data_IF_350549430014
#
_entry.id   IF_350549430014
#
_cell.length_a   1.000
_cell.length_b   1.000
_cell.length_c   1.000
_cell.angle_alpha   90.00
_cell.angle_beta   90.00
_cell.angle_gamma   90.00
#
_symmetry.space_group_name_H-M   'P 1'
#
loop_
_entity.id
_entity.type
_entity.pdbx_description
1 polymer ?
#
# COMPACT_ATOMS: atom_id res chain seq x y z
N UNK A 1 21.23 -19.81 -0.19
CA UNK A 1 20.47 -19.69 0.83
C UNK A 1 19.46 -17.74 0.08
N UNK A 2 18.35 -18.26 -0.03
CA UNK A 2 17.93 -17.69 -0.76
C UNK A 2 16.76 -16.63 -0.06
N UNK A 3 16.36 -15.38 0.19
CA UNK A 3 14.96 -14.18 0.48
C UNK A 3 13.95 -14.17 -0.60
N UNK A 4 12.60 -14.30 0.02
CA UNK A 4 11.87 -13.42 -0.93
C UNK A 4 10.91 -12.69 -0.69
N UNK A 5 10.98 -11.19 -1.21
CA UNK A 5 10.10 -10.60 -1.11
C UNK A 5 8.72 -10.46 -2.01
N UNK A 6 7.65 -10.47 -1.79
CA UNK A 6 6.59 -10.13 -2.38
C UNK A 6 5.96 -9.15 -2.20
N UNK A 7 5.43 -8.38 -2.87
CA UNK A 7 5.03 -6.97 -3.18
C UNK A 7 3.76 -7.11 -3.75
N UNK A 8 2.58 -6.23 -2.90
CA UNK A 8 1.17 -6.65 -3.47
C UNK A 8 0.43 -5.26 -3.58
N UNK A 9 0.12 -4.62 -4.54
CA UNK A 9 -0.03 -3.67 -5.14
C UNK A 9 -1.22 -2.86 -5.46
N UNK A 10 -2.04 -2.21 -5.89
CA UNK A 10 -3.07 -1.80 -6.43
C UNK A 10 -3.37 -2.73 -7.87
N UNK A 11 -2.81 -2.63 -8.72
CA UNK A 11 -2.71 -3.16 -10.04
C UNK A 11 -2.19 -4.67 -10.27
N UNK A 12 -1.59 -5.21 -9.34
CA UNK A 12 -0.67 -6.61 -9.78
C UNK A 12 0.61 -6.80 -8.66
N UNK A 13 0.88 -8.08 -8.74
CA UNK A 13 1.80 -8.61 -7.26
C UNK A 13 3.29 -8.79 -8.35
N UNK A 14 4.29 -8.82 -7.42
CA UNK A 14 5.61 -8.82 -7.89
C UNK A 14 5.98 -10.11 -6.54
N UNK A 15 6.90 -10.74 -7.26
CA UNK A 15 7.52 -11.88 -6.32
C UNK A 15 8.98 -11.92 -6.79
N UNK A 16 10.06 -11.44 -6.10
CA UNK A 16 11.74 -11.18 -6.25
C UNK A 16 12.22 -12.41 -5.32
N UNK A 17 12.96 -13.03 -5.75
CA UNK A 17 13.96 -13.59 -5.13
C UNK A 17 15.44 -12.84 -4.73
N UNK A 18 15.98 -12.79 -3.81
CA UNK A 18 17.59 -12.38 -3.57
C UNK A 18 17.97 -13.10 -2.64
N UNK A 19 19.77 -13.58 -3.03
CA UNK A 19 20.54 -14.00 -2.25
C UNK A 19 20.89 -13.41 -0.71
N UNK A 20 21.85 -13.85 -0.46
CA UNK A 20 22.10 -13.15 1.12
C UNK A 20 23.00 -11.54 0.69
N UNK A 21 23.56 -11.36 0.01
CA UNK A 21 24.32 -10.21 -0.65
C UNK A 21 23.09 -9.63 -1.10
N UNK A 22 21.97 -9.79 -1.39
CA UNK A 22 20.95 -8.69 -1.66
C UNK A 22 20.74 -8.45 -3.88
N UNK A 23 21.68 -9.60 -4.45
CA UNK A 23 21.49 -9.74 -5.47
C UNK A 23 20.57 -10.23 -6.00
N UNK A 24 19.55 -9.79 -6.78
CA UNK A 24 18.41 -10.74 -7.11
C UNK A 24 18.65 -11.92 -8.00
N UNK A 25 18.10 -13.03 -7.78
CA UNK A 25 18.39 -14.27 -8.58
C UNK A 25 17.22 -14.76 -9.40
N UNK A 26 15.89 -14.40 -8.82
CA UNK A 26 14.68 -14.57 -9.54
C UNK A 26 13.46 -13.40 -9.72
N UNK A 27 12.60 -13.36 -10.21
CA UNK A 27 11.41 -12.34 -10.44
C UNK A 27 10.03 -13.18 -11.09
N UNK A 28 9.07 -12.76 -10.66
CA UNK A 28 7.90 -12.85 -11.24
C UNK A 28 7.10 -11.69 -10.94
N UNK A 29 6.03 -11.58 -11.84
CA UNK A 29 5.13 -10.03 -11.89
C UNK A 29 3.92 -10.99 -12.49
N UNK A 30 2.65 -10.60 -11.73
CA UNK A 30 1.35 -10.82 -12.38
C UNK A 30 0.44 -9.30 -12.04
N UNK A 31 -0.34 -9.37 -13.26
CA UNK A 31 -1.01 -7.93 -12.95
C UNK A 31 -2.90 -8.64 -13.07
N UNK A 32 -3.68 -7.74 -12.11
CA UNK A 32 -4.98 -8.42 -11.82
C UNK A 32 -5.47 -7.09 -11.94
N UNK A 33 -7.18 -7.17 -12.31
CA UNK A 33 -8.17 -6.33 -13.05
C UNK A 33 -8.54 -5.36 -11.63
N UNK A 34 -8.94 -4.07 -11.48
CA UNK A 34 -9.36 -3.48 -10.80
C UNK A 34 -10.58 -3.48 -10.93
N UNK A 35 -11.70 -4.15 -10.07
CA UNK A 35 -13.02 -4.32 -10.17
C UNK A 35 -13.30 -2.62 -10.25
N UNK A 36 -15.18 -2.37 -10.98
CA UNK A 36 -15.42 -0.88 -10.94
C UNK A 36 -17.00 -1.27 -11.43
N UNK A 37 -17.42 -1.93 -10.30
CA UNK A 37 -19.07 -2.39 -9.73
C UNK A 37 -19.60 -0.89 -10.11
N UNK A 38 -19.71 0.27 -10.15
CA UNK A 38 -20.33 1.65 -10.02
C UNK A 38 -18.82 2.17 -10.16
N UNK A 39 -19.68 3.83 -11.09
CA UNK A 39 -18.79 4.76 -11.28
C UNK A 39 -17.81 5.27 -9.55
N UNK A 40 -17.07 5.61 -9.49
CA UNK A 40 -16.44 5.80 -8.51
C UNK A 40 -15.94 4.99 -7.85
N UNK A 41 -16.31 3.86 -7.62
CA UNK A 41 -16.45 2.43 -6.85
C UNK A 41 -14.65 1.88 -7.85
N UNK A 42 -13.99 1.19 -6.65
CA UNK A 42 -12.75 0.94 -7.05
C UNK A 42 -12.42 0.02 -5.95
N UNK A 43 -11.98 -1.82 -6.45
CA UNK A 43 -12.15 -2.75 -5.85
C UNK A 43 -11.65 -4.01 -6.30
N UNK A 44 -10.67 -4.59 -4.97
CA UNK A 44 -9.58 -5.78 -5.77
C UNK A 44 -10.86 -6.82 -5.10
N UNK A 45 -10.67 -8.12 -6.05
CA UNK A 45 -11.11 -9.30 -5.49
C UNK A 45 -10.23 -10.11 -4.76
N UNK A 46 -10.32 -10.69 -3.75
CA UNK A 46 -8.99 -10.70 -3.12
C UNK A 46 -8.80 -12.41 -3.53
N UNK A 47 -9.49 -12.77 -3.69
CA UNK A 47 -9.67 -14.54 -4.02
C UNK A 47 -8.58 -14.24 -5.45
N UNK A 48 -8.90 -13.29 -6.57
CA UNK A 48 -8.43 -13.22 -7.22
C UNK A 48 -6.70 -12.73 -7.59
N UNK A 49 -6.60 -11.87 -6.24
CA UNK A 49 -5.20 -11.29 -5.80
C UNK A 49 -4.15 -12.26 -5.47
N UNK A 50 -5.01 -13.14 -4.23
CA UNK A 50 -4.52 -14.25 -3.84
C UNK A 50 -3.84 -14.92 -5.04
N UNK A 51 -4.63 -15.70 -5.26
CA UNK A 51 -4.27 -16.48 -6.45
C UNK A 51 -3.10 -16.00 -7.03
N UNK A 52 -2.90 -14.88 -7.76
CA UNK A 52 -2.17 -14.35 -8.33
C UNK A 52 -0.52 -14.18 -7.53
N UNK A 53 -0.78 -14.13 -6.56
CA UNK A 53 0.31 -13.81 -5.61
C UNK A 53 1.37 -15.55 -5.34
N UNK A 54 0.67 -16.23 -5.04
CA UNK A 54 0.47 -17.88 -5.14
C UNK A 54 1.18 -17.99 -6.30
N UNK A 55 0.72 -17.66 -7.23
CA UNK A 55 1.10 -18.18 -8.81
C UNK A 55 2.55 -17.19 -9.30
N UNK A 56 3.14 -16.16 -8.80
CA UNK A 56 4.14 -15.12 -8.91
C UNK A 56 4.95 -15.72 -7.90
N UNK A 57 4.77 -15.96 -6.32
CA UNK A 57 5.67 -16.78 -5.74
C UNK A 57 6.53 -18.31 -6.28
N UNK A 58 5.20 -19.03 -6.66
CA UNK A 58 6.03 -19.81 -7.10
C UNK A 58 6.52 -20.37 -8.74
N UNK A 59 6.82 -19.52 -9.35
CA UNK A 59 6.87 -18.84 -10.49
C UNK A 59 8.08 -18.53 -10.12
N UNK A 60 8.77 -17.51 -9.66
CA UNK A 60 9.92 -16.95 -8.44
C UNK A 60 10.93 -18.14 -8.08
N UNK A 61 10.29 -18.80 -7.08
CA UNK A 61 11.04 -19.41 -6.88
C UNK A 61 11.12 -20.78 -7.01
N UNK A 62 10.88 -21.30 -8.55
CA UNK A 62 10.78 -22.23 -9.78
C UNK A 62 11.94 -21.86 -10.51
N UNK A 63 12.47 -20.51 -10.63
CA UNK A 63 13.24 -20.37 -11.52
C UNK A 63 14.84 -19.93 -10.79
N UNK A 64 14.80 -20.57 -9.71
CA UNK A 64 15.71 -20.57 -8.71
C UNK A 64 16.33 -21.76 -8.19
N UNK A 65 17.87 -22.44 -8.50
CA UNK A 65 18.08 -23.72 -7.40
C UNK A 65 18.35 -23.69 -6.30
N UNK A 66 18.67 -22.07 -5.99
CA UNK A 66 18.75 -22.18 -4.49
C UNK A 66 17.37 -21.78 -3.38
N UNK A 67 17.27 -22.41 -2.32
CA UNK A 67 15.84 -22.76 -1.56
C UNK A 67 15.62 -21.19 -0.84
N UNK A 68 14.59 -21.02 -1.35
CA UNK A 68 13.93 -20.15 -0.05
C UNK A 68 14.34 -20.34 1.16
N UNK A 69 14.38 -19.57 2.02
CA UNK A 69 14.75 -19.92 3.39
C UNK A 69 13.75 -18.84 4.21
N UNK A 70 13.11 -17.34 3.77
CA UNK A 70 12.31 -16.61 4.22
C UNK A 70 11.74 -15.38 3.55
N UNK A 71 10.47 -15.59 3.80
CA UNK A 71 9.62 -14.45 3.06
C UNK A 71 8.65 -13.03 3.40
N UNK A 72 9.17 -12.42 3.10
CA UNK A 72 8.13 -11.09 3.87
C UNK A 72 7.01 -10.63 2.69
N UNK A 73 6.27 -9.62 2.99
CA UNK A 73 5.48 -9.40 2.52
C UNK A 73 5.12 -7.99 2.51
N UNK A 74 5.40 -7.13 1.58
CA UNK A 74 5.17 -5.62 0.84
C UNK A 74 3.58 -5.56 0.85
N UNK A 75 2.65 -4.91 0.93
CA UNK A 75 1.24 -4.10 0.60
C UNK A 75 1.22 -2.50 0.35
N UNK A 76 0.27 -2.53 -0.62
CA UNK A 76 -0.49 -1.16 -0.75
C UNK A 76 -1.36 -1.22 0.58
N UNK A 77 -1.67 0.36 0.84
CA UNK A 77 -1.97 0.74 2.15
C UNK A 77 -3.97 0.31 2.39
N UNK A 78 -4.41 0.29 3.08
CA UNK A 78 -6.05 0.71 3.64
C UNK A 78 -6.39 -0.66 2.87
N UNK A 79 -6.44 -1.07 1.93
CA UNK A 79 -7.09 -2.06 1.41
C UNK A 79 -7.58 -3.40 2.71
N UNK A 80 -8.95 -3.55 3.42
CA UNK A 80 -8.89 -4.59 3.41
C UNK A 80 -9.61 -5.60 3.27
N UNK A 81 -9.75 -7.12 3.92
CA UNK A 81 -10.18 -7.92 3.43
C UNK A 81 -11.56 -8.25 4.59
N UNK A 82 -12.12 -8.46 4.44
CA UNK A 82 -13.54 -8.94 5.22
C UNK A 82 -13.51 -10.28 5.31
N UNK A 83 -13.22 -11.27 6.27
CA UNK A 83 -13.06 -13.01 6.55
C UNK A 83 -14.60 -13.25 7.43
N UNK A 84 -14.65 -14.02 6.97
CA UNK A 84 -16.08 -14.88 7.88
C UNK A 84 -15.64 -16.19 8.15
N UNK A 85 -16.25 -16.76 8.85
CA UNK A 85 -16.07 -18.76 9.15
C UNK A 85 -15.56 -19.11 7.80
N UNK A 86 -14.82 -19.97 7.79
CA UNK A 86 -14.10 -21.35 7.82
C UNK A 86 -13.53 -20.43 6.06
N UNK A 87 -12.91 -19.03 6.85
CA UNK A 87 -11.89 -18.70 5.96
C UNK A 87 -12.53 -18.03 4.63
N UNK A 88 -13.95 -18.00 4.77
CA UNK A 88 -14.46 -17.18 3.51
C UNK A 88 -14.15 -15.79 2.73
N UNK A 89 -13.99 -15.23 1.81
CA UNK A 89 -14.21 -13.89 1.52
C UNK A 89 -15.56 -13.26 1.46
N UNK A 90 -15.90 -12.55 2.00
CA UNK A 90 -17.20 -11.61 2.28
C UNK A 90 -17.64 -10.82 1.54
N UNK A 91 -16.43 -9.98 0.97
CA UNK A 91 -16.59 -9.13 -0.02
C UNK A 91 -15.67 -8.58 -0.32
N UNK A 92 -15.19 -7.78 -1.76
CA UNK A 92 -14.43 -7.44 -2.44
C UNK A 92 -13.49 -6.66 -1.69
N UNK A 93 -12.40 -6.16 -1.68
CA UNK A 93 -11.20 -5.26 -1.08
C UNK A 93 -11.52 -3.72 -1.67
N UNK A 94 -12.25 -3.00 -0.99
CA UNK A 94 -12.46 -1.52 -1.34
C UNK A 94 -10.56 -0.99 -1.10
N UNK A 95 -10.23 -0.28 -2.42
CA UNK A 95 -9.22 0.22 -2.79
C UNK A 95 -8.58 1.67 -2.25
N UNK A 96 -7.64 2.28 -1.76
CA UNK A 96 -7.34 3.27 -1.19
C UNK A 96 -8.09 5.08 -2.46
N UNK A 97 -8.04 4.43 -3.80
CA UNK A 97 -8.54 5.51 -4.59
C UNK A 97 -9.99 5.33 -4.51
N UNK A 98 -10.71 4.73 -4.04
CA UNK A 98 -12.23 4.62 -3.61
C UNK A 98 -13.29 5.62 -2.69
N UNK A 99 -13.62 6.89 -2.91
CA UNK A 99 -13.99 8.30 -2.64
C UNK A 99 -15.28 7.72 -1.61
N UNK A 100 -15.86 6.25 -1.70
CA UNK A 100 -17.42 6.00 -1.39
C UNK A 100 -17.71 6.50 0.36
N UNK A 101 -16.35 7.04 0.88
CA UNK A 101 -16.79 7.00 2.40
C UNK A 101 -16.42 8.33 3.04
N UNK A 102 -16.03 9.33 1.84
CA UNK A 102 -16.18 10.84 1.73
C UNK A 102 -17.13 11.66 2.84
N UNK A 103 -18.36 10.92 2.91
CA UNK A 103 -19.17 11.47 3.56
C UNK A 103 -18.95 10.90 5.37
N UNK A 104 -18.29 10.18 5.41
CA UNK A 104 -18.42 9.57 6.85
C UNK A 104 -17.09 10.48 7.28
N UNK A 105 -16.12 11.27 6.49
CA UNK A 105 -14.98 12.07 6.71
C UNK A 105 -15.41 13.02 7.84
N UNK A 106 -16.01 13.96 7.70
CA UNK A 106 -16.57 14.81 8.43
C UNK A 106 -17.32 14.22 9.51
N UNK A 107 -17.75 13.32 9.61
CA UNK A 107 -18.90 12.54 10.55
C UNK A 107 -17.64 12.21 11.87
N UNK A 108 -16.38 11.81 11.49
CA UNK A 108 -15.22 11.30 12.19
C UNK A 108 -14.82 12.27 12.79
N UNK A 109 -14.41 13.43 12.00
CA UNK A 109 -14.02 14.67 12.81
C UNK A 109 -14.76 15.33 13.92
N UNK A 110 -15.89 15.58 13.42
CA UNK A 110 -17.16 15.51 14.18
C UNK A 110 -17.32 14.54 15.75
N UNK A 111 -16.80 13.75 15.21
CA UNK A 111 -17.12 12.57 16.66
C UNK A 111 -15.79 12.84 17.49
N UNK A 112 -14.61 12.47 16.81
CA UNK A 112 -13.32 12.39 17.97
C UNK A 112 -12.37 13.96 17.84
N UNK A 113 -12.68 15.26 17.02
CA UNK A 113 -11.71 16.17 16.47
C UNK A 113 -10.50 15.45 15.86
N UNK A 114 -10.51 16.06 14.34
CA UNK A 114 -9.21 15.88 13.22
C UNK A 114 -7.90 16.35 14.07
N UNK A 115 -7.45 16.93 14.91
CA UNK A 115 -6.65 16.87 15.95
C UNK A 115 -6.12 15.80 16.86
N UNK A 116 -7.16 15.13 17.37
CA UNK A 116 -6.70 14.20 18.33
C UNK A 116 -6.60 13.06 17.32
N UNK A 117 -7.42 12.86 16.31
CA UNK A 117 -7.16 11.53 15.69
C UNK A 117 -5.26 11.58 15.05
N UNK A 118 -5.42 12.81 14.44
CA UNK A 118 -3.72 13.33 14.32
C UNK A 118 -2.55 12.93 15.08
N UNK A 119 -2.86 13.70 16.37
CA UNK A 119 -2.38 13.17 17.62
C UNK A 119 -2.04 12.21 18.08
N UNK A 120 -3.09 11.03 17.59
CA UNK A 120 -3.07 9.24 18.48
C UNK A 120 -2.34 8.52 17.23
N UNK A 121 -2.85 8.88 15.96
CA UNK A 121 -2.65 8.13 14.75
C UNK A 121 -1.53 8.25 14.24
N UNK A 122 -1.32 9.95 14.16
CA UNK A 122 -0.08 10.22 13.07
C UNK A 122 -0.91 10.04 11.78
N UNK A 123 -2.31 10.08 11.74
CA UNK A 123 -3.23 10.22 9.78
C UNK A 123 -3.63 11.12 10.32
N UNK A 124 -4.12 12.21 9.41
CA UNK A 124 -4.96 12.73 9.00
C UNK A 124 -5.95 12.21 8.69
N UNK A 125 -7.46 12.63 8.98
CA UNK A 125 -8.49 11.39 8.64
C UNK A 125 -8.65 11.72 7.30
N UNK A 126 -8.92 10.46 5.77
CA UNK A 126 -9.03 10.33 4.66
C UNK A 126 -10.39 9.41 4.44
N UNK A 127 -10.94 9.52 3.80
CA UNK A 127 -12.06 8.32 3.16
C UNK A 127 -11.76 7.29 3.11
N UNK A 128 -10.16 6.73 2.59
CA UNK A 128 -10.20 5.40 2.65
C UNK A 128 -9.04 4.97 3.38
N UNK A 129 -9.86 5.25 4.88
CA UNK A 129 -8.99 4.46 5.64
C UNK A 129 -10.37 3.06 6.05
N UNK A 130 -9.28 2.05 7.45
CA UNK A 130 -10.36 1.08 7.51
C UNK A 130 -11.45 1.37 8.37
N UNK A 131 -11.56 2.03 9.59
CA UNK A 131 -12.51 2.55 10.60
C UNK A 131 -14.03 2.83 9.62
N UNK A 132 -13.78 3.95 8.68
CA UNK A 132 -14.63 4.56 7.76
C UNK A 132 -15.27 3.45 7.04
N UNK A 133 -14.02 2.85 6.28
CA UNK A 133 -15.19 1.10 5.33
C UNK A 133 -15.37 0.41 6.32
N UNK A 134 -15.27 0.17 7.78
CA UNK A 134 -16.09 -1.10 8.53
C UNK A 134 -17.44 -0.17 9.07
N UNK A 135 -17.05 1.24 9.22
CA UNK A 135 -18.85 1.71 9.13
C UNK A 135 -19.55 2.08 7.81
N UNK A 136 -18.94 1.83 7.00
CA UNK A 136 -20.26 2.33 5.51
C UNK A 136 -20.70 0.48 5.40
N UNK A 137 -19.51 -0.73 5.63
CA UNK A 137 -20.04 -1.79 5.61
C UNK A 137 -21.40 -1.91 6.23
N UNK A 138 -21.15 -1.50 7.53
CA UNK A 138 -22.24 -1.95 8.51
C UNK A 138 -23.47 -1.14 8.44
N UNK A 139 -23.27 -0.11 7.73
CA UNK A 139 -24.27 1.08 6.98
C UNK A 139 -25.11 0.28 6.11
N UNK A 140 -24.52 -0.23 5.16
CA UNK A 140 -24.79 -0.48 3.38
C UNK A 140 -25.25 -1.84 3.67
N UNK A 141 -24.01 -2.50 4.07
CA UNK A 141 -24.02 -4.15 4.23
C UNK A 141 -23.78 -5.10 5.68
N UNK A 142 -25.21 -4.61 6.08
CA UNK A 142 -25.10 -4.69 7.94
C UNK A 142 -25.02 -6.39 7.88
N UNK A 143 -25.74 -7.54 6.15
CA UNK A 143 -25.52 -8.74 6.99
C UNK A 143 -23.79 -9.41 6.29
N UNK A 144 -23.13 -8.62 5.84
CA UNK A 144 -21.63 -8.83 5.75
C UNK A 144 -21.06 -8.56 6.92
N UNK A 145 -21.18 -7.51 7.39
CA UNK A 145 -20.48 -7.20 8.71
C UNK A 145 -21.07 -7.64 10.06
N UNK A 146 -21.97 -8.35 10.37
CA UNK A 146 -22.16 -9.29 11.36
C UNK A 146 -21.54 -10.60 11.35
N UNK A 147 -20.82 -11.12 10.00
CA UNK A 147 -20.03 -11.95 9.53
C UNK A 147 -18.69 -11.94 9.50
N UNK A 148 -18.43 -11.42 10.11
CA UNK A 148 -17.13 -10.78 10.45
C UNK A 148 -16.35 -11.42 11.02
N UNK A 149 -15.55 -12.40 11.13
CA UNK A 149 -15.00 -13.04 12.17
C UNK A 149 -13.10 -12.19 11.99
N UNK A 150 -12.74 -12.05 11.08
CA UNK A 150 -11.48 -11.26 11.17
C UNK A 150 -11.22 -9.75 9.60
N UNK A 151 -10.48 -9.13 10.07
CA UNK A 151 -10.50 -8.35 8.71
C UNK A 151 -8.31 -7.85 8.35
N UNK A 152 -8.09 -8.69 7.27
CA UNK A 152 -6.94 -8.28 6.98
C UNK A 152 -6.58 -7.58 5.88
N UNK A 153 -5.62 -7.17 5.93
CA UNK A 153 -5.00 -6.07 4.90
C UNK A 153 -4.16 -7.52 3.80
N UNK A 154 -3.58 -7.17 2.85
CA UNK A 154 -3.00 -8.02 1.94
C UNK A 154 -1.65 -8.74 2.87
N UNK A 155 -0.72 -8.19 3.23
CA UNK A 155 0.20 -8.59 3.92
C UNK A 155 -0.24 -9.79 5.02
N UNK A 156 -1.08 -9.44 5.48
CA UNK A 156 -1.52 -10.49 6.96
C UNK A 156 -2.52 -11.50 5.98
N UNK A 157 -3.26 -10.95 4.99
CA UNK A 157 -3.73 -11.94 4.26
C UNK A 157 -2.91 -13.02 3.29
N UNK A 158 -2.05 -12.69 3.05
CA UNK A 158 -0.65 -13.69 2.80
C UNK A 158 -0.09 -14.47 3.79
N UNK A 159 0.20 -14.50 5.15
CA UNK A 159 0.25 -14.77 6.00
C UNK A 159 -0.63 -16.10 6.68
N UNK A 160 -1.73 -15.35 6.65
CA UNK A 160 -3.30 -16.49 6.45
C UNK A 160 -3.16 -17.51 5.90
N UNK A 161 -3.24 -17.21 4.58
CA UNK A 161 -3.12 -18.28 3.17
C UNK A 161 -1.71 -19.46 3.62
N UNK A 162 -0.61 -19.07 4.07
CA UNK A 162 0.73 -19.65 4.33
C UNK A 162 0.26 -20.41 5.56
N UNK A 163 -1.12 -20.50 6.54
CA UNK A 163 -1.79 -21.27 7.31
C UNK A 163 -1.18 -20.98 8.84
N UNK A 164 -0.81 -19.57 9.09
CA UNK A 164 0.21 -19.01 10.10
C UNK A 164 -1.03 -17.77 10.78
N UNK A 165 -1.07 -17.82 11.83
CA UNK A 165 -1.78 -16.79 12.61
C UNK A 165 -1.48 -15.10 11.85
N UNK A 166 -2.37 -14.32 11.84
CA UNK A 166 -1.45 -13.48 10.99
C UNK A 166 -1.54 -12.35 11.87
N UNK A 167 -0.38 -11.82 11.88
CA UNK A 167 0.21 -10.60 12.33
C UNK A 167 0.28 -9.26 11.31
N UNK A 168 0.50 -8.16 11.29
CA UNK A 168 0.43 -6.73 10.00
C UNK A 168 1.64 -6.37 10.69
N UNK A 169 2.64 -5.34 10.11
CA UNK A 169 3.44 -4.37 10.30
C UNK A 169 2.90 -3.19 10.57
N UNK A 170 3.85 -2.71 11.69
CA UNK A 170 3.21 -1.44 12.27
C UNK A 170 3.15 -0.26 11.40
N UNK A 171 4.21 -0.20 10.25
CA UNK A 171 3.97 0.77 9.29
C UNK A 171 2.08 0.34 8.18
N UNK A 172 2.12 -0.87 8.02
CA UNK A 172 0.79 -0.96 7.34
C UNK A 172 -0.70 -0.96 8.51
N UNK A 173 -0.60 -1.51 9.57
CA UNK A 173 -0.95 -1.55 10.55
C UNK A 173 -1.99 0.49 10.97
N UNK A 174 -0.57 1.24 10.85
CA UNK A 174 -0.39 2.34 10.98
C UNK A 174 -1.49 2.75 9.96
N UNK A 175 -1.66 2.37 8.70
CA UNK A 175 -2.27 3.40 7.37
C UNK A 175 -4.23 2.66 7.62
N UNK A 176 -4.30 1.60 8.69
CA UNK A 176 -5.70 1.79 9.24
C UNK A 176 -6.40 3.26 10.19
N UNK A 177 -5.56 4.58 9.98
CA UNK A 177 -6.30 5.63 10.99
C UNK A 177 -6.83 4.92 12.64
N UNK A 178 -6.19 3.62 12.71
CA UNK A 178 -6.83 3.33 14.37
C UNK A 178 -5.18 2.85 15.14
N UNK A 179 -4.18 2.61 14.95
CA UNK A 179 -3.10 2.21 15.54
C UNK A 179 -2.79 3.76 16.18
N UNK A 180 -2.36 3.83 17.56
CA UNK A 180 -2.19 4.36 18.47
C UNK A 180 -0.67 4.70 18.34
N UNK A 181 0.20 5.63 18.11
CA UNK A 181 1.37 5.52 17.80
C UNK A 181 2.12 5.55 18.81
N UNK A 182 1.54 5.92 20.01
CA UNK A 182 2.21 5.55 21.39
C UNK A 182 2.35 4.11 22.13
N UNK A 183 1.53 3.36 21.99
CA UNK A 183 0.65 2.25 22.38
C UNK A 183 0.93 1.39 21.58
N UNK A 184 0.80 1.05 20.23
CA UNK A 184 1.22 0.10 19.14
C UNK A 184 0.18 -0.64 19.27
N UNK A 185 -0.84 0.01 19.43
CA UNK A 185 -2.51 -0.87 19.73
C UNK A 185 -3.51 -0.02 19.01
N UNK A 186 -4.15 -0.97 18.41
CA UNK A 186 -5.46 -0.06 18.28
C UNK A 186 -6.39 0.83 18.82
N UNK A 187 -6.41 1.63 18.52
CA UNK A 187 -7.70 2.37 19.15
C UNK A 187 -9.26 2.36 19.80
N UNK A 188 -9.68 1.74 20.91
CA UNK A 188 -10.19 0.61 21.04
C UNK A 188 -11.42 1.81 20.86
N UNK A 189 -11.63 2.84 21.34
CA UNK A 189 -12.67 4.20 21.17
C UNK A 189 -13.16 4.57 19.91
N UNK A 190 -11.95 4.48 19.12
CA UNK A 190 -12.87 4.49 17.70
C UNK A 190 -13.30 3.07 16.92
N UNK A 191 -13.01 2.04 17.78
CA UNK A 191 -13.65 0.75 16.89
C UNK A 191 -15.09 0.40 18.16
N UNK A 192 -15.35 0.70 19.10
CA UNK A 192 -16.73 0.59 19.79
C UNK A 192 -17.66 2.00 19.10
N UNK A 193 -16.92 3.02 18.33
CA UNK A 193 -18.14 3.74 17.73
C UNK A 193 -18.78 2.90 16.98
N UNK A 194 -18.13 2.45 16.43
CA UNK A 194 -19.04 1.56 15.27
C UNK A 194 -19.49 0.24 15.88
N UNK A 195 -19.14 -0.43 16.50
CA UNK A 195 -19.90 -1.41 17.10
C UNK A 195 -18.83 -2.92 16.67
N UNK A 196 -17.35 -2.52 16.68
CA UNK A 196 -16.64 -3.37 15.88
C UNK A 196 -15.42 -3.95 17.23
N UNK A 197 -15.24 -5.15 16.93
CA UNK A 197 -14.27 -5.41 17.91
C UNK A 197 -12.94 -5.83 17.28
N UNK A 198 -11.34 -4.38 17.89
CA UNK A 198 -10.37 -4.29 17.20
C UNK A 198 -9.79 -5.79 17.28
N UNK A 199 -9.74 -7.28 17.81
CA UNK A 199 -9.40 -8.30 18.23
C UNK A 199 -9.83 -8.60 16.67
N UNK A 200 -10.27 -8.73 16.05
CA UNK A 200 -10.79 -9.14 14.57
C UNK A 200 -9.68 -8.60 13.57
N UNK A 201 -9.07 -7.79 14.31
CA UNK A 201 -7.72 -7.65 12.79
C UNK A 201 -6.78 -8.06 13.29
N UNK A 202 -5.54 -7.81 12.53
CA UNK A 202 -4.21 -8.53 12.92
C UNK A 202 -3.51 -8.03 14.10
N UNK A 203 -2.53 -8.84 14.76
CA UNK A 203 -2.17 -7.92 15.58
C UNK A 203 -1.07 -7.41 15.42
N UNK A 204 -0.90 -5.69 15.61
CA UNK A 204 0.71 -5.25 15.24
C UNK A 204 2.04 -5.46 15.65
N UNK A 205 2.64 -5.36 14.43
CA UNK A 205 4.16 -5.90 15.17
C UNK A 205 5.09 -5.00 14.44
N UNK A 206 6.74 -4.94 14.93
CA UNK A 206 7.31 -4.60 13.85
C UNK A 206 7.97 -5.37 12.71
N UNK A 207 8.24 -4.33 11.69
CA UNK A 207 8.41 -5.34 10.16
C UNK A 207 10.17 -6.24 10.47
N UNK A 208 9.65 -7.24 9.89
CA UNK A 208 11.20 -8.04 10.25
C UNK A 208 11.09 -9.15 11.23
N UNK A 209 8.98 -9.27 12.21
CA UNK A 209 9.10 -9.95 13.26
C UNK A 209 8.63 -11.62 12.60
N UNK A 210 9.46 -12.58 13.21
CA UNK A 210 8.77 -13.70 12.71
C UNK A 210 7.56 -14.24 13.60
N UNK A 211 6.55 -15.07 12.12
CA UNK A 211 5.46 -14.82 12.18
C UNK A 211 5.29 -16.60 12.45
N UNK A 212 5.77 -17.07 11.89
CA UNK A 212 6.04 -18.34 12.05
C UNK A 212 6.84 -19.24 10.51
N UNK A 213 7.11 -20.37 10.74
CA UNK A 213 7.25 -21.44 9.90
C UNK A 213 6.12 -22.18 9.21
N UNK A 214 6.03 -22.34 7.91
CA UNK A 214 5.32 -22.67 6.77
C UNK A 214 5.28 -24.15 6.72
N UNK A 215 4.70 -25.31 7.35
CA UNK A 215 4.17 -26.50 7.44
C UNK A 215 4.06 -26.85 5.39
N UNK A 216 3.59 -28.28 5.55
CA UNK A 216 3.81 -29.04 4.46
C UNK A 216 3.17 -29.01 3.30
N UNK A 217 1.91 -28.58 4.30
CA UNK A 217 0.93 -28.32 3.23
C UNK A 217 1.02 -27.00 2.19
N UNK A 218 0.88 -26.05 3.02
CA UNK A 218 1.73 -24.71 2.65
C UNK A 218 2.42 -24.50 1.61
N UNK A 219 3.74 -25.53 2.12
CA UNK A 219 4.84 -25.26 1.24
C UNK A 219 4.29 -25.92 -0.26
N UNK A 220 3.82 -27.25 -0.52
CA UNK A 220 3.17 -27.54 -1.34
C UNK A 220 2.53 -26.36 -2.18
N UNK A 221 1.65 -25.93 -1.69
CA UNK A 221 0.57 -25.16 -2.43
C UNK A 221 0.97 -23.73 -3.09
N UNK A 222 2.16 -23.32 -2.07
CA UNK A 222 3.15 -22.00 -2.43
C UNK A 222 3.78 -21.92 -3.76
N UNK A 223 4.37 -23.69 -3.35
CA UNK A 223 5.55 -23.76 -4.49
C UNK A 223 7.20 -23.24 -3.59
N UNK A 224 6.93 -23.48 -2.25
CA UNK A 224 8.54 -23.40 -1.09
C UNK A 224 8.53 -24.73 -0.44
N UNK A 225 9.72 -24.22 -0.17
CA UNK A 225 10.02 -25.60 1.00
C UNK A 225 9.77 -25.22 2.11
N UNK A 226 9.04 -26.80 2.58
CA UNK A 226 8.70 -26.98 4.26
C UNK A 226 9.42 -26.22 4.96
N UNK A 227 8.81 -25.19 6.07
CA UNK A 227 9.62 -24.80 7.12
C UNK A 227 10.16 -23.09 6.88
N UNK A 228 9.77 -22.82 5.87
CA UNK A 228 10.35 -21.20 5.13
C UNK A 228 9.71 -20.30 6.02
N UNK A 229 10.59 -19.63 6.70
CA UNK A 229 10.03 -18.43 7.83
C UNK A 229 9.33 -17.42 7.38
N UNK A 230 8.09 -17.21 7.69
CA UNK A 230 7.83 -16.02 7.57
C UNK A 230 8.05 -14.73 8.14
N UNK A 231 7.86 -13.11 8.03
CA UNK A 231 8.20 -12.47 8.85
C UNK A 231 7.46 -11.41 8.75
N UNK A 232 6.84 -10.55 9.06
CA UNK A 232 5.94 -9.26 9.04
C UNK A 232 7.00 -8.17 7.73
N UNK A 233 6.59 -7.67 7.07
CA UNK A 233 7.07 -6.74 5.73
C UNK A 233 6.23 -5.24 6.22
N UNK A 234 5.79 -4.89 5.45
CA UNK A 234 5.22 -3.48 5.56
C UNK A 234 4.41 -2.53 4.45
N UNK A 235 3.82 -1.92 4.87
CA UNK A 235 3.71 -0.53 3.49
C UNK A 235 4.39 -0.23 2.76
N UNK A 236 3.89 -0.32 1.34
CA UNK A 236 5.14 -0.28 0.33
C UNK A 236 5.66 0.95 0.09
N UNK A 237 5.39 2.28 0.85
CA UNK A 237 5.99 3.36 0.96
C UNK A 237 7.11 3.21 1.73
N UNK A 238 7.32 2.81 2.76
CA UNK A 238 8.33 2.73 3.90
C UNK A 238 9.13 1.77 3.24
N UNK A 239 8.54 0.69 2.79
CA UNK A 239 9.14 -0.49 2.36
C UNK A 239 10.18 -0.64 0.75
N UNK A 240 10.12 0.70 0.53
CA UNK A 240 10.67 1.61 -0.50
C UNK A 240 11.78 2.52 -0.14
N UNK A 241 11.37 3.12 1.02
CA UNK A 241 12.16 4.04 1.09
C UNK A 241 13.27 3.25 2.05
N UNK A 242 13.23 1.85 2.49
CA UNK A 242 14.34 1.46 2.88
C UNK A 242 15.42 0.74 1.93
N UNK A 243 14.50 0.16 0.54
CA UNK A 243 15.25 -0.14 -0.11
C UNK A 243 16.23 0.47 -1.24
N UNK A 244 15.86 2.29 -0.84
CA UNK A 244 16.90 2.85 -1.03
C UNK A 244 17.90 3.31 -0.10
N UNK A 245 17.76 3.16 0.75
CA UNK A 245 18.52 3.40 2.31
C UNK A 245 18.01 4.78 2.42
N UNK A 246 16.90 5.03 2.41
CA UNK A 246 16.43 6.37 3.43
C UNK A 246 15.96 5.92 4.79
N UNK A 247 17.06 6.11 5.62
CA UNK A 247 17.11 5.05 6.94
C UNK A 247 17.75 6.37 7.89
N UNK A 248 17.82 7.46 7.44
CA UNK A 248 18.19 8.52 8.20
C UNK A 248 17.63 9.83 8.31
N UNK A 249 17.00 10.61 9.32
CA UNK A 249 16.63 12.03 9.37
C UNK A 249 16.65 12.79 8.67
N UNK A 250 15.98 13.20 7.52
CA UNK A 250 16.21 14.44 6.63
C UNK A 250 16.46 13.73 5.06
N UNK A 251 16.58 11.84 5.42
CA UNK A 251 16.72 11.66 4.14
C UNK A 251 15.31 11.49 3.00
N UNK A 252 15.16 11.25 2.11
CA UNK A 252 13.95 11.37 1.62
C UNK A 252 13.94 9.94 0.53
N UNK A 253 12.99 9.29 0.02
CA UNK A 253 12.98 8.30 -1.07
C UNK A 253 12.10 9.26 -1.83
N UNK A 254 12.72 9.64 -2.92
CA UNK A 254 11.69 10.00 -4.06
C UNK A 254 10.95 9.16 -5.21
N UNK A 255 9.74 8.62 -5.02
CA UNK A 255 9.24 8.09 -6.42
C UNK A 255 8.52 8.55 -7.32
N UNK A 256 8.78 8.27 -8.70
CA UNK A 256 8.16 9.04 -10.12
C UNK A 256 7.44 7.64 -10.56
N UNK A 257 6.33 7.09 -10.53
CA UNK A 257 5.64 6.51 -11.28
C UNK A 257 4.41 6.84 -12.43
N UNK A 258 3.70 6.23 -11.99
CA UNK A 258 2.17 6.65 -12.45
C UNK A 258 1.44 7.94 -11.70
N UNK A 259 1.90 7.49 -10.25
CA UNK A 259 2.10 8.93 -9.46
C UNK A 259 3.74 9.44 -8.60
N UNK A 260 3.56 10.67 -8.28
CA UNK A 260 4.71 10.92 -7.72
C UNK A 260 4.65 11.05 -6.28
N UNK A 261 5.42 10.15 -5.37
CA UNK A 261 5.84 10.07 -4.02
C UNK A 261 7.12 10.50 -3.43
N UNK A 262 7.05 11.45 -2.26
CA UNK A 262 8.07 11.64 -1.06
C UNK A 262 7.78 11.23 -0.21
N UNK A 263 8.98 10.25 0.41
CA UNK A 263 8.87 9.51 1.64
C UNK A 263 9.52 10.12 2.27
N UNK A 264 9.64 10.95 3.39
CA UNK A 264 10.30 11.64 4.37
C UNK A 264 10.98 10.66 5.86
N UNK A 265 11.92 10.90 6.01
CA UNK A 265 12.10 9.84 7.56
C UNK A 265 12.22 10.81 8.49
N UNK A 266 12.09 10.55 9.65
CA UNK A 266 11.99 10.87 10.73
C UNK A 266 12.75 10.00 11.97
N UNK A 267 13.34 10.55 12.95
CA UNK A 267 13.87 9.61 14.03
C UNK A 267 12.91 9.76 15.14
N UNK A 268 11.81 10.57 15.27
CA UNK A 268 10.97 10.56 15.97
C UNK A 268 9.54 11.35 15.42
N UNK A 269 8.50 10.39 15.90
CA UNK A 269 6.95 11.12 15.07
C UNK A 269 6.66 12.57 15.16
N UNK A 270 6.73 13.40 13.72
CA UNK A 270 6.54 15.00 13.98
C UNK A 270 5.13 15.22 13.55
N UNK A 271 4.26 14.94 14.51
CA UNK A 271 2.90 15.65 14.66
C UNK A 271 2.46 16.90 15.22
N UNK A 272 2.35 17.98 13.96
CA UNK A 272 2.60 19.19 13.99
C UNK A 272 1.04 19.49 13.54
N UNK A 273 0.14 21.15 13.79
CA UNK A 273 -0.84 21.73 13.05
C UNK A 273 -0.54 22.32 11.76
N UNK A 274 1.19 22.46 10.82
CA UNK A 274 1.23 22.47 10.00
C UNK A 274 1.34 21.56 9.03
N UNK A 275 1.77 20.07 9.73
CA UNK A 275 1.56 18.48 9.05
C UNK A 275 0.11 18.53 8.82
N UNK A 276 -0.40 18.56 10.07
CA UNK A 276 -1.94 18.37 9.79
C UNK A 276 -3.02 19.29 9.10
N UNK A 277 -2.30 20.48 8.81
CA UNK A 277 -3.40 22.10 8.16
C UNK A 277 -2.96 21.21 6.64
N UNK A 278 -1.74 20.31 5.85
CA UNK A 278 -1.24 19.86 5.00
C UNK A 278 -1.43 18.37 4.66
N UNK A 279 -2.11 17.94 5.16
CA UNK A 279 -2.75 16.69 5.51
C UNK A 279 -1.42 15.70 5.19
N UNK A 280 -0.17 16.07 6.02
CA UNK A 280 0.82 15.15 5.81
C UNK A 280 0.81 13.74 7.03
N UNK A 281 0.76 12.83 7.00
CA UNK A 281 0.63 11.99 8.06
C UNK A 281 2.15 11.73 8.04
N UNK A 282 2.22 10.78 9.53
CA UNK A 282 3.43 10.71 10.19
C UNK A 282 3.51 9.42 11.13
N UNK A 283 3.99 8.33 10.53
CA UNK A 283 3.76 6.66 11.12
C UNK A 283 5.10 5.95 10.92
N UNK A 284 4.77 4.75 10.86
CA UNK A 284 6.21 3.57 11.61
C UNK A 284 6.76 3.44 10.00
N UNK A 285 8.00 3.57 10.07
CA UNK A 285 8.80 3.21 9.33
C UNK A 285 9.28 1.53 9.55
N UNK A 286 9.00 1.02 8.21
CA UNK A 286 9.93 -0.76 8.19
C UNK A 286 11.24 -0.63 8.92
N UNK A 287 12.18 0.51 9.16
CA UNK A 287 13.15 0.75 10.05
C UNK A 287 12.57 0.72 11.45
N UNK A 288 13.60 -0.06 12.24
CA UNK A 288 13.03 0.06 13.41
C UNK A 288 13.45 1.25 14.22
N UNK A 289 12.95 2.16 14.74
CA UNK A 289 12.62 3.23 15.61
C UNK A 289 12.30 4.09 14.78
N UNK A 290 12.54 3.91 13.38
CA UNK A 290 12.03 5.22 12.59
C UNK A 290 10.55 5.69 12.07
N UNK A 291 10.14 6.50 11.40
CA UNK A 291 8.99 7.41 11.24
C UNK A 291 8.80 8.23 9.88
N UNK A 292 8.09 7.73 8.84
CA UNK A 292 7.89 8.26 7.80
C UNK A 292 6.77 9.49 7.57
N UNK A 293 6.81 10.25 6.81
CA UNK A 293 6.10 11.22 5.89
C UNK A 293 5.67 10.97 4.83
N UNK A 294 4.66 11.02 4.04
CA UNK A 294 4.51 10.75 2.48
C UNK A 294 3.90 12.10 2.06
N UNK A 295 4.77 12.58 0.78
CA UNK A 295 4.32 13.79 0.09
C UNK A 295 3.73 13.26 -1.12
N UNK A 296 2.00 13.13 -1.71
CA UNK A 296 2.54 12.62 -3.00
C UNK A 296 1.21 13.30 -3.92
N UNK A 297 1.69 12.90 -5.20
CA UNK A 297 0.53 13.57 -6.23
C UNK A 297 0.67 12.67 -6.99
N UNK A 298 -1.12 12.27 -7.41
CA UNK A 298 -1.66 11.77 -8.47
C UNK A 298 -1.05 11.47 -9.62
N UNK A 299 -0.98 12.62 -10.04
CA UNK A 299 -0.04 13.26 -11.24
C UNK A 299 1.08 13.50 -11.43
N UNK A 300 1.53 12.09 -11.34
CA UNK A 300 3.40 12.28 -11.79
C UNK A 300 3.75 11.50 -13.23
N UNK A 301 4.21 10.90 -13.91
CA UNK A 301 4.62 10.11 -15.00
C UNK A 301 3.41 9.60 -15.95
N UNK A 302 1.92 9.62 -15.10
CA UNK A 302 0.77 9.59 -16.09
C UNK A 302 0.90 10.84 -17.15
N UNK A 303 1.22 12.05 -16.59
CA UNK A 303 1.02 13.19 -17.44
C UNK A 303 2.22 13.16 -18.47
N UNK A 304 3.71 12.28 -18.31
CA UNK A 304 4.25 12.23 -19.39
C UNK A 304 4.01 11.27 -20.54
N UNK A 305 3.14 10.15 -19.61
CA UNK A 305 2.53 9.27 -20.89
C UNK A 305 1.53 10.07 -21.25
N UNK A 306 0.53 10.67 -20.85
CA UNK A 306 -0.99 11.59 -21.32
C UNK A 306 -0.03 12.85 -22.17
N UNK A 307 0.99 13.07 -22.58
CA UNK A 307 1.94 14.46 -23.23
C UNK A 307 2.23 13.26 -24.55
N UNK A 308 2.67 12.33 -24.14
CA UNK A 308 3.08 11.31 -25.46
C UNK A 308 2.00 11.22 -26.08
N UNK A 309 1.11 10.15 -25.48
CA UNK A 309 -0.26 10.24 -26.96
C UNK A 309 -1.20 11.24 -27.20
N UNK A 310 -1.16 12.58 -26.62
CA UNK A 310 -1.66 13.69 -26.66
C UNK A 310 -1.27 14.56 -28.17
N UNK A 311 0.17 14.60 -27.86
CA UNK A 311 1.45 15.95 -28.42
C UNK A 311 2.46 14.85 -28.98
N UNK A 312 2.77 13.24 -28.85
CA UNK A 312 3.96 13.16 -29.05
C UNK A 312 3.78 12.41 -30.24
N UNK A 313 2.54 12.21 -30.91
CA UNK A 313 3.08 11.04 -32.49
C UNK A 313 4.23 11.05 -32.86
N UNK A 314 4.55 12.25 -33.13
CA UNK A 314 5.89 12.46 -34.20
C UNK A 314 7.06 11.74 -33.45
N UNK A 315 6.76 11.72 -32.19
CA UNK A 315 8.16 11.24 -31.33
C UNK A 315 7.91 9.74 -31.23
N UNK A 316 6.97 9.65 -31.57
CA UNK A 316 6.26 7.90 -31.91
C UNK A 316 6.88 7.04 -32.63
N UNK A 317 6.45 7.29 -33.48
CA UNK A 317 7.11 7.29 -35.05
C UNK A 317 8.24 7.34 -35.11
N UNK A 318 9.31 8.16 -34.90
CA UNK A 318 10.58 8.28 -34.60
C UNK A 318 11.44 7.09 -33.66
N UNK A 319 10.80 6.93 -32.39
CA UNK A 319 11.26 5.95 -31.49
C UNK A 319 10.80 4.59 -32.25
N UNK A 320 9.70 4.16 -33.01
CA UNK A 320 9.54 3.06 -33.63
C UNK A 320 10.73 2.91 -35.16
N UNK A 321 10.75 3.86 -35.87
CA UNK A 321 11.57 3.95 -36.66
C UNK A 321 13.11 4.03 -36.33
N UNK A 322 13.84 4.36 -34.90
CA UNK A 322 15.42 3.98 -35.00
C UNK A 322 15.53 3.06 -33.63
N UNK A 323 13.97 2.39 -33.21
CA UNK A 323 14.39 1.71 -32.28
C UNK A 323 14.69 2.05 -30.84
N UNK A 324 14.38 3.60 -30.79
CA UNK A 324 14.63 3.79 -29.59
C UNK A 324 13.21 3.95 -28.37
N UNK A 325 13.76 4.97 -27.36
CA UNK A 325 12.71 5.40 -26.29
C UNK A 325 11.66 6.74 -26.57
N UNK A 326 10.63 6.70 -26.67
CA UNK A 326 9.93 7.60 -27.43
C UNK A 326 9.99 8.79 -26.28
N UNK A 327 10.46 8.82 -24.75
CA UNK A 327 10.66 9.51 -23.73
C UNK A 327 11.86 10.28 -23.90
N UNK A 328 13.18 9.67 -24.45
CA UNK A 328 14.21 10.38 -24.83
C UNK A 328 13.89 10.95 -25.90
N UNK A 329 13.50 10.65 -27.26
CA UNK A 329 13.81 11.62 -28.30
C UNK A 329 12.33 12.73 -27.68
N UNK A 330 11.87 12.81 -26.83
CA UNK A 330 10.52 13.61 -26.26
C UNK A 330 11.95 14.93 -25.55
N UNK A 331 12.56 14.20 -24.76
CA UNK A 331 13.59 14.63 -23.62
C UNK A 331 14.38 15.39 -24.01
N UNK A 332 15.12 14.58 -25.19
CA UNK A 332 16.08 15.80 -26.04
C UNK A 332 15.81 17.03 -26.59
N UNK A 333 14.95 17.67 -26.72
CA UNK A 333 14.15 19.15 -26.96
C UNK A 333 13.80 19.91 -26.21
N UNK A 334 13.90 18.92 -24.68
CA UNK A 334 13.95 19.85 -23.59
C UNK A 334 14.62 20.73 -22.61
N UNK A 335 14.80 22.29 -23.03
CA UNK A 335 16.07 23.06 -22.52
C UNK A 335 16.44 22.96 -21.51
N UNK A 336 17.72 22.81 -21.03
CA UNK A 336 18.28 22.82 -19.86
C UNK A 336 17.38 23.66 -18.65
N UNK A 337 17.25 24.66 -19.22
CA UNK A 337 16.54 25.67 -17.82
C UNK A 337 15.18 25.55 -18.16
N UNK A 338 14.43 25.50 -16.90
CA UNK A 338 12.78 26.17 -17.00
C UNK A 338 12.01 26.80 -17.59
N UNK A 339 10.97 26.79 -18.52
CA UNK A 339 10.85 27.38 -19.35
C UNK A 339 9.88 28.52 -18.60
N UNK A 340 8.90 30.14 -18.80
CA UNK A 340 8.11 30.75 -18.13
C UNK A 340 7.01 30.20 -18.13
N UNK A 341 6.38 28.81 -18.83
CA UNK A 341 5.23 28.36 -19.68
C UNK A 341 4.78 27.59 -18.01
N UNK A 342 3.80 27.80 -16.93
CA UNK A 342 3.47 27.04 -16.01
C UNK A 342 2.27 25.88 -16.49
N UNK A 343 2.11 24.79 -15.82
CA UNK A 343 1.46 23.87 -16.18
C UNK A 343 0.99 23.39 -15.00
N UNK A 344 -0.03 23.37 -14.07
CA UNK A 344 -0.72 22.67 -13.40
C UNK A 344 -0.42 20.91 -13.29
N UNK A 345 -0.13 20.50 -12.14
CA UNK A 345 0.11 18.66 -12.81
C UNK A 345 -1.22 18.47 -11.71
N UNK A 346 -2.11 19.20 -12.10
CA UNK A 346 -3.94 18.87 -11.95
C UNK A 346 -4.78 17.90 -12.57
N UNK A 347 -4.27 16.90 -13.54
CA UNK A 347 -4.32 16.01 -14.46
C UNK A 347 -5.64 15.45 -13.63
N UNK A 348 -5.35 14.57 -12.45
CA UNK A 348 -6.29 14.38 -11.43
C UNK A 348 -6.73 14.85 -10.61
N UNK A 349 -7.62 14.49 -9.29
CA UNK A 349 -7.47 15.08 -8.02
C UNK A 349 -6.40 15.20 -7.58
N UNK A 350 -5.76 16.24 -6.74
CA UNK A 350 -4.70 16.80 -6.00
C UNK A 350 -4.51 15.40 -4.82
N UNK A 351 -3.44 14.98 -4.76
CA UNK A 351 -2.53 14.59 -3.11
C UNK A 351 -2.27 15.85 -2.37
N UNK A 352 -1.64 15.46 -1.75
CA UNK A 352 -1.00 16.32 -0.59
C UNK A 352 -0.64 17.64 -0.98
N UNK A 353 -0.52 18.73 -0.71
CA UNK A 353 -1.63 18.99 0.83
C UNK A 353 -2.98 19.35 0.77
N UNK A 354 -3.70 19.44 -0.47
CA UNK A 354 -5.05 20.31 -1.00
C UNK A 354 -6.18 18.41 -0.62
N UNK A 355 -5.57 17.30 -1.62
CA UNK A 355 -6.48 16.67 -1.48
C UNK A 355 -8.02 17.26 -2.25
N UNK A 356 -7.59 18.26 -3.34
CA UNK A 356 -8.72 18.93 -3.77
C UNK A 356 -9.18 17.95 -5.05
N UNK A 357 -10.62 17.53 -5.08
CA UNK A 357 -10.80 16.83 -6.37
C UNK A 357 -11.59 17.60 -7.17
N UNK A 358 -11.26 18.78 -7.07
CA UNK A 358 -12.08 19.74 -8.24
C UNK A 358 -11.09 20.24 -8.77
N UNK A 359 -9.66 20.26 -8.27
CA UNK A 359 -8.35 21.10 -9.03
C UNK A 359 -8.00 20.43 -10.57
N UNK A 360 -7.42 21.34 -11.12
CA UNK A 360 -7.41 21.10 -12.85
C UNK A 360 -6.31 21.55 -13.04
N UNK A 361 -5.73 21.03 -14.45
CA UNK A 361 -4.26 21.49 -14.93
C UNK A 361 -4.21 22.21 -15.71
#
# INVERSE_FOLDING_TARGET
>A
MSLMGVDVGTTGCKAVVFDESGKQLAVAYREYPLLSPKPGWFELDPQRVLEDVKASVKEAAGKTDDPVQALAVSSQGEAIVPVGKNREFLANSIVSSCPRTADLVKVWEDRFGRGEIFERTGIPVASCYTPLRLEWIKENEPEVFKRIEKVLFFEDLVCWDLGLEPAVDLSLASRSMCLDLSTQSYWKEAFDSIDFDPAKLSKPEPSGTLIGNIGEKAAKEWGLPAGVAVVTGGHDQPAAALGVGAIEEGVACYGLGTVECVTSVFDQPLLSDEMLERNLCCYHHTFPGKFVSLAYNFTGGCLFKWYRDTFGEGAVVEAERTGGDVYDILSAKVPSEPTRLFALPHFTSTGTPYFDNHSRG
#
